data_IF_954628868528
#
_entry.id   IF_954628868528
#
_cell.length_a   1.000
_cell.length_b   1.000
_cell.length_c   1.000
_cell.angle_alpha   90.00
_cell.angle_beta   90.00
_cell.angle_gamma   90.00
#
_symmetry.space_group_name_H-M   'P 1'
#
loop_
_entity.id
_entity.type
_entity.pdbx_description
1 polymer ?
#
# COMPACT_ATOMS: atom_id res chain seq x y z
N UNK A 1 18.08 -25.69 -6.57
CA UNK A 1 18.82 -25.63 -5.38
C UNK A 1 18.86 -27.01 -4.12
N UNK A 2 19.83 -26.95 -3.52
CA UNK A 2 19.86 -28.16 -2.57
C UNK A 2 18.89 -27.10 -1.13
N UNK A 3 18.21 -28.34 -0.53
CA UNK A 3 17.57 -27.88 0.16
C UNK A 3 18.28 -27.30 1.37
N UNK A 4 19.24 -27.55 1.96
CA UNK A 4 20.24 -26.55 2.88
C UNK A 4 20.43 -25.49 2.38
N UNK A 5 20.38 -25.24 0.97
CA UNK A 5 21.14 -24.06 0.67
C UNK A 5 19.77 -22.70 0.67
N UNK A 6 18.68 -23.43 0.18
CA UNK A 6 17.43 -22.58 0.53
C UNK A 6 16.93 -21.89 2.04
N UNK A 7 17.60 -23.18 3.04
CA UNK A 7 17.48 -22.64 4.52
C UNK A 7 18.73 -21.54 4.58
N UNK A 8 19.94 -22.02 4.32
CA UNK A 8 20.66 -20.72 4.18
C UNK A 8 20.11 -19.17 3.75
N UNK A 9 19.40 -19.16 2.65
CA UNK A 9 18.79 -18.31 2.25
C UNK A 9 18.17 -17.59 3.22
N UNK A 10 16.96 -18.40 3.70
CA UNK A 10 16.15 -18.28 5.08
C UNK A 10 16.81 -17.60 5.83
N UNK A 11 17.49 -18.32 6.31
CA UNK A 11 18.32 -17.41 7.33
C UNK A 11 19.28 -16.29 7.69
N UNK A 12 19.41 -15.92 6.19
CA UNK A 12 20.02 -14.78 5.69
C UNK A 12 19.05 -13.64 5.94
N UNK A 13 18.08 -14.18 5.45
CA UNK A 13 16.89 -12.98 5.05
C UNK A 13 16.15 -12.67 6.34
N UNK A 14 16.40 -13.50 7.54
CA UNK A 14 15.76 -13.45 8.66
C UNK A 14 16.67 -12.44 9.66
N UNK A 15 17.78 -12.39 9.54
CA UNK A 15 18.79 -11.62 10.05
C UNK A 15 18.70 -9.78 8.91
N UNK A 16 17.65 -9.87 8.72
CA UNK A 16 16.77 -8.67 7.93
C UNK A 16 18.40 -8.35 6.79
N UNK A 17 18.83 -9.37 6.28
CA UNK A 17 19.75 -8.38 4.79
C UNK A 17 19.38 -9.07 3.76
N UNK A 18 18.81 -7.94 3.00
CA UNK A 18 18.27 -7.72 1.00
C UNK A 18 18.92 -9.29 0.85
N UNK A 19 18.37 -9.87 0.03
CA UNK A 19 18.74 -10.82 -1.19
C UNK A 19 19.01 -10.25 -1.77
N UNK A 20 20.47 -11.04 -2.87
CA UNK A 20 20.69 -10.92 -4.05
C UNK A 20 19.76 -11.67 -5.20
N UNK A 21 20.44 -11.35 -6.12
CA UNK A 21 18.86 -11.79 -7.38
C UNK A 21 19.27 -13.56 -7.36
N UNK A 22 20.33 -13.79 -7.44
CA UNK A 22 20.50 -15.71 -7.49
C UNK A 22 19.87 -16.54 -6.25
N UNK A 23 19.73 -15.54 -4.94
CA UNK A 23 19.24 -16.39 -3.99
C UNK A 23 17.81 -15.92 -4.17
N UNK A 24 16.75 -14.99 -4.33
CA UNK A 24 15.78 -15.03 -4.56
C UNK A 24 15.65 -15.58 -6.08
N UNK A 25 15.92 -15.60 -7.42
CA UNK A 25 15.66 -16.88 -8.22
C UNK A 25 15.63 -18.53 -7.81
N UNK A 26 16.76 -18.38 -6.26
CA UNK A 26 16.43 -19.89 -6.38
C UNK A 26 15.06 -20.54 -5.46
N UNK A 27 14.58 -18.87 -4.26
CA UNK A 27 13.39 -18.90 -3.67
C UNK A 27 12.21 -18.93 -4.65
N UNK A 28 12.67 -18.35 -5.60
CA UNK A 28 11.29 -18.34 -6.77
C UNK A 28 11.12 -19.71 -7.43
N UNK A 29 12.71 -20.99 -7.57
CA UNK A 29 12.10 -22.12 -7.85
C UNK A 29 11.72 -22.78 -6.92
N UNK A 30 11.51 -23.13 -5.23
CA UNK A 30 11.08 -24.00 -4.43
C UNK A 30 9.52 -24.61 -5.13
N UNK A 31 9.39 -25.26 -5.02
CA UNK A 31 8.06 -26.50 -5.17
C UNK A 31 7.65 -27.45 -4.29
N UNK A 32 8.70 -27.49 -3.55
CA UNK A 32 8.73 -28.37 -2.37
C UNK A 32 7.98 -27.97 -0.84
N UNK A 33 6.72 -28.45 -0.84
CA UNK A 33 5.99 -27.99 0.19
C UNK A 33 6.55 -27.76 1.53
N UNK A 34 7.27 -28.56 2.18
CA UNK A 34 8.18 -28.60 3.61
C UNK A 34 8.83 -27.15 3.21
N UNK A 35 10.06 -26.85 2.12
CA UNK A 35 10.28 -25.52 1.97
C UNK A 35 9.43 -24.36 2.01
N UNK A 36 8.49 -24.32 1.03
CA UNK A 36 7.63 -23.46 1.18
C UNK A 36 6.86 -23.16 2.44
N UNK A 37 6.37 -24.21 3.39
CA UNK A 37 6.07 -23.65 4.56
C UNK A 37 7.06 -22.78 5.41
N UNK A 38 8.09 -23.85 5.70
CA UNK A 38 9.85 -22.50 5.80
C UNK A 38 9.86 -21.18 5.83
N UNK A 39 9.30 -21.08 4.21
CA UNK A 39 9.52 -19.60 3.51
C UNK A 39 8.42 -18.72 4.36
N UNK A 40 7.23 -18.90 4.25
CA UNK A 40 5.92 -18.76 4.89
C UNK A 40 5.94 -18.33 5.93
N UNK A 41 6.43 -19.37 7.04
CA UNK A 41 7.03 -18.96 8.59
C UNK A 41 7.94 -17.66 8.93
N UNK A 42 9.00 -18.30 7.91
CA UNK A 42 10.04 -16.94 8.14
C UNK A 42 9.82 -15.67 7.84
N UNK A 43 9.07 -15.41 6.56
CA UNK A 43 8.71 -14.18 5.91
C UNK A 43 7.44 -13.25 7.10
N UNK A 44 6.55 -14.19 7.84
CA UNK A 44 6.24 -14.22 8.77
C UNK A 44 6.98 -13.42 10.09
N UNK A 45 7.54 -14.02 10.64
CA UNK A 45 8.92 -14.07 11.23
C UNK A 45 9.68 -12.44 11.70
N UNK A 46 9.61 -12.24 10.04
CA UNK A 46 10.49 -11.01 9.34
C UNK A 46 9.77 -9.78 9.65
N UNK A 47 8.65 -9.78 9.18
CA UNK A 47 6.82 -9.12 9.23
C UNK A 47 6.97 -8.63 10.72
N UNK A 48 7.20 -9.50 11.40
CA UNK A 48 6.93 -9.64 13.00
C UNK A 48 7.94 -8.63 13.68
N UNK A 49 9.25 -9.30 12.94
CA UNK A 49 10.24 -8.25 13.84
C UNK A 49 10.58 -7.21 13.16
N UNK A 50 10.34 -6.62 12.10
CA UNK A 50 10.61 -5.26 11.33
C UNK A 50 8.93 -4.62 11.91
N UNK A 51 8.14 -5.25 11.60
CA UNK A 51 6.93 -4.33 11.47
C UNK A 51 6.19 -4.36 12.80
N UNK A 52 6.52 -5.59 13.58
CA UNK A 52 5.32 -6.33 14.55
C UNK A 52 3.69 -7.04 13.86
N UNK A 53 3.17 -7.17 14.81
CA UNK A 53 1.71 -7.56 14.62
C UNK A 53 0.56 -6.70 13.80
N UNK A 54 1.14 -5.17 13.53
CA UNK A 54 0.55 -4.53 13.10
C UNK A 54 0.08 -4.56 11.77
N UNK A 55 -0.86 -3.64 11.09
CA UNK A 55 -1.45 -3.57 10.05
C UNK A 55 -1.84 -2.48 9.82
N UNK A 56 -1.13 -1.63 8.82
CA UNK A 56 -1.48 0.06 8.83
C UNK A 56 -3.00 0.06 7.83
N UNK A 57 -3.95 0.65 7.96
CA UNK A 57 -5.18 0.43 7.48
C UNK A 57 -4.61 2.46 6.09
N UNK A 58 -5.38 2.35 5.07
CA UNK A 58 -5.88 3.83 4.19
C UNK A 58 -7.14 3.07 3.40
N UNK A 59 -7.04 4.25 2.66
CA UNK A 59 -8.50 4.11 1.61
C UNK A 59 -7.56 4.54 0.36
N UNK A 60 -8.07 4.09 -0.77
CA UNK A 60 -7.69 4.88 -2.24
C UNK A 60 -8.92 5.93 -2.42
N UNK A 61 -8.82 7.14 -2.89
CA UNK A 61 -9.72 8.19 -3.56
C UNK A 61 -9.40 8.67 -4.32
N UNK A 62 -9.97 7.97 -5.43
CA UNK A 62 -10.04 8.29 -6.90
C UNK A 62 -10.56 9.78 -7.40
N UNK A 63 -9.59 10.55 -7.88
CA UNK A 63 -10.12 12.21 -7.82
C UNK A 63 -10.24 12.34 -9.63
N UNK A 64 -9.73 11.51 -10.13
CA UNK A 64 -10.33 12.11 -11.38
C UNK A 64 -10.20 10.85 -12.51
N UNK A 65 -10.60 10.43 -13.63
CA UNK A 65 -10.19 9.35 -14.44
C UNK A 65 -10.42 9.00 -15.71
N UNK A 66 -10.28 10.95 -15.98
CA UNK A 66 -9.91 11.44 -17.42
C UNK A 66 -8.30 10.45 -17.89
N UNK A 67 -8.37 9.90 -18.87
CA UNK A 67 -6.65 9.15 -19.19
C UNK A 67 -6.57 9.38 -20.92
N UNK A 68 -5.92 9.78 -20.89
CA UNK A 68 -5.25 9.81 -22.68
C UNK A 68 -4.47 8.94 -23.16
N UNK A 69 -4.10 7.42 -22.20
CA UNK A 69 -3.52 5.91 -22.47
C UNK A 69 -4.67 5.14 -22.93
N UNK A 70 -4.27 4.39 -23.81
CA UNK A 70 -5.41 3.19 -24.08
C UNK A 70 -4.40 1.80 -23.89
N UNK A 71 -4.03 1.76 -22.34
CA UNK A 71 -3.55 0.83 -21.47
C UNK A 71 -4.97 -0.46 -21.52
N UNK A 72 -4.49 -1.92 -22.38
CA UNK A 72 -4.81 -2.44 -23.18
C UNK A 72 -5.85 -3.41 -21.64
N UNK A 73 -5.27 -3.26 -20.61
CA UNK A 73 -5.83 -4.17 -19.59
C UNK A 73 -6.59 -2.76 -18.23
N UNK A 74 -7.24 -1.71 -18.66
CA UNK A 74 -6.98 -0.94 -17.90
C UNK A 74 -8.95 -0.62 -18.48
N UNK A 75 -9.72 -0.64 -17.18
CA UNK A 75 -11.34 0.17 -17.68
C UNK A 75 -11.02 1.57 -18.35
N UNK A 76 -10.18 2.32 -17.34
CA UNK A 76 -10.34 3.87 -17.76
C UNK A 76 -9.23 4.15 -19.24
N UNK A 77 -9.23 3.14 -19.51
CA UNK A 77 -8.10 3.42 -20.72
C UNK A 77 -9.02 4.56 -22.04
N UNK A 78 -8.39 5.10 -22.59
CA UNK A 78 -9.44 6.28 -23.70
C UNK A 78 -10.05 6.16 -24.38
N UNK A 79 -10.32 4.67 -25.15
CA UNK A 79 -11.10 4.17 -25.77
C UNK A 79 -12.48 4.01 -25.25
N UNK A 80 -12.48 2.82 -24.26
CA UNK A 80 -13.82 2.62 -23.12
C UNK A 80 -14.61 4.02 -22.91
N UNK A 81 -15.75 3.68 -23.18
CA UNK A 81 -17.05 4.35 -23.72
C UNK A 81 -17.93 3.88 -22.85
N UNK A 82 -18.05 3.27 -22.08
CA UNK A 82 -18.54 2.99 -21.05
C UNK A 82 -18.87 3.52 -19.55
N UNK A 83 -17.18 3.58 -19.64
CA UNK A 83 -16.57 4.13 -18.60
C UNK A 83 -17.16 5.68 -18.64
N UNK A 84 -17.97 6.72 -17.48
CA UNK A 84 -18.23 7.85 -17.26
C UNK A 84 -16.91 8.49 -16.85
N UNK A 85 -16.43 9.65 -18.26
CA UNK A 85 -15.00 10.76 -17.60
C UNK A 85 -15.83 11.33 -16.37
N UNK A 86 -14.69 11.41 -14.98
CA UNK A 86 -15.26 12.71 -14.36
C UNK A 86 -14.00 12.70 -13.38
N UNK A 87 -14.08 13.88 -12.97
CA UNK A 87 -13.04 14.56 -12.22
C UNK A 87 -13.62 15.35 -11.19
N UNK A 88 -13.39 15.20 -10.01
CA UNK A 88 -14.29 15.69 -8.77
C UNK A 88 -13.63 17.15 -8.90
N UNK A 89 -15.00 17.80 -8.29
CA UNK A 89 -14.67 19.50 -7.92
C UNK A 89 -13.96 19.68 -6.76
N UNK A 90 -13.23 20.78 -6.04
CA UNK A 90 -12.76 20.61 -4.95
C UNK A 90 -13.75 20.19 -4.08
N UNK A 91 -14.80 20.70 -3.91
CA UNK A 91 -15.67 20.88 -3.08
C UNK A 91 -16.75 19.00 -3.18
N UNK A 92 -16.67 18.40 -4.11
CA UNK A 92 -16.67 17.03 -4.34
C UNK A 92 -15.97 16.47 -3.50
N UNK A 93 -14.40 16.52 -3.79
CA UNK A 93 -13.28 16.04 -3.06
C UNK A 93 -13.65 16.43 -1.70
N UNK A 94 -13.95 17.39 -1.32
CA UNK A 94 -14.24 17.53 0.15
C UNK A 94 -15.28 16.68 0.65
N UNK A 95 -15.98 16.45 0.07
CA UNK A 95 -17.52 15.59 0.07
C UNK A 95 -16.76 14.33 0.73
N UNK A 96 -16.22 13.55 -0.69
CA UNK A 96 -15.18 12.19 0.00
C UNK A 96 -14.41 12.12 0.77
N UNK A 97 -13.86 12.95 1.03
CA UNK A 97 -12.95 13.26 2.76
C UNK A 97 -13.21 13.34 4.04
N UNK A 98 -14.63 14.23 3.68
CA UNK A 98 -15.63 14.11 4.96
C UNK A 98 -16.33 12.86 5.28
N UNK A 99 -16.81 12.01 4.26
CA UNK A 99 -17.34 10.42 4.49
C UNK A 99 -16.08 9.86 5.02
N UNK A 100 -14.50 9.56 4.11
CA UNK A 100 -13.42 8.83 4.54
C UNK A 100 -13.30 8.92 6.36
N UNK A 101 -13.04 10.59 6.21
CA UNK A 101 -12.98 10.72 8.24
C UNK A 101 -14.52 10.13 8.74
N UNK A 102 -15.32 10.08 8.42
CA UNK A 102 -16.39 9.77 9.48
C UNK A 102 -16.45 8.22 9.30
N UNK A 103 -15.77 7.79 8.57
CA UNK A 103 -15.86 6.16 8.74
C UNK A 103 -14.01 5.74 9.87
N UNK A 104 -13.34 7.04 9.87
CA UNK A 104 -12.49 6.55 10.84
C UNK A 104 -10.95 6.87 10.09
N UNK A 105 -11.09 6.93 8.55
CA UNK A 105 -9.93 6.50 7.82
C UNK A 105 -8.91 8.17 8.29
N UNK A 106 -7.38 7.56 8.18
CA UNK A 106 -6.36 8.92 8.53
C UNK A 106 -5.53 9.17 7.53
N UNK A 107 -5.43 7.55 6.63
CA UNK A 107 -4.49 7.42 5.48
C UNK A 107 -5.32 7.66 3.95
N UNK A 108 -5.08 8.73 3.28
CA UNK A 108 -5.49 8.06 1.77
C UNK A 108 -4.46 8.15 0.89
N UNK A 109 -4.75 7.56 -0.40
CA UNK A 109 -4.09 7.35 -1.77
C UNK A 109 -4.97 8.32 -2.76
N UNK A 110 -4.48 9.19 -3.27
CA UNK A 110 -5.11 9.88 -4.30
C UNK A 110 -4.98 9.28 -5.33
N UNK A 111 -5.74 8.66 -6.16
CA UNK A 111 -5.78 8.22 -7.17
C UNK A 111 -6.52 9.00 -8.57
N UNK A 112 -5.27 9.16 -9.78
CA UNK A 112 -5.58 10.14 -11.24
C UNK A 112 -5.41 8.68 -12.24
N UNK A 113 -6.45 9.08 -13.36
CA UNK A 113 -5.73 8.51 -14.43
C UNK A 113 -4.86 9.51 -14.84
N UNK A 114 -4.09 10.20 -16.64
CA UNK A 114 -3.36 10.80 -17.08
C UNK A 114 -3.55 11.46 -18.01
N UNK A 115 -3.66 12.50 -17.72
CA UNK A 115 -4.54 13.40 -19.01
C UNK A 115 -3.92 15.17 -18.55
N UNK A 116 -3.61 15.60 -19.44
CA UNK A 116 -3.51 17.20 -18.98
C UNK A 116 -3.96 17.81 -18.19
N UNK A 117 -5.34 17.76 -17.44
CA UNK A 117 -5.91 18.47 -16.30
C UNK A 117 -5.38 17.88 -14.71
N UNK A 118 -4.61 17.11 -14.93
CA UNK A 118 -4.13 15.96 -13.59
C UNK A 118 -2.64 16.90 -13.59
N UNK A 119 -2.31 17.79 -14.16
CA UNK A 119 -0.75 18.30 -13.53
C UNK A 119 -0.27 18.22 -11.99
N UNK A 120 1.00 18.85 -11.80
CA UNK A 120 1.28 18.52 -10.65
C UNK A 120 0.56 20.12 -9.86
N UNK A 121 0.60 20.81 -10.52
CA UNK A 121 -0.27 22.18 -9.38
C UNK A 121 -1.78 21.31 -9.03
N UNK A 122 -2.69 20.53 -10.09
CA UNK A 122 -4.00 20.41 -9.65
C UNK A 122 -3.59 19.36 -8.51
N UNK A 123 -2.72 18.27 -8.56
CA UNK A 123 -2.34 17.33 -7.96
C UNK A 123 -2.28 18.05 -6.39
N UNK A 124 -1.07 19.04 -6.93
CA UNK A 124 -0.55 19.56 -4.85
C UNK A 124 -2.03 20.47 -4.50
N UNK A 125 -2.70 20.82 -5.39
CA UNK A 125 -3.90 21.40 -4.99
C UNK A 125 -5.45 20.39 -3.98
N UNK A 126 -5.19 19.48 -4.75
CA UNK A 126 -6.03 17.97 -4.27
C UNK A 126 -5.68 17.40 -3.04
N UNK A 127 -4.46 17.25 -2.78
CA UNK A 127 -3.56 16.98 -1.50
C UNK A 127 -3.95 18.37 -0.33
N UNK A 128 -3.96 20.09 -0.82
CA UNK A 128 -4.00 20.47 0.28
C UNK A 128 -5.17 20.98 0.69
N UNK A 129 -6.56 20.43 -0.52
CA UNK A 129 -8.04 20.44 -0.05
C UNK A 129 -8.10 19.68 1.00
N UNK A 130 -7.47 18.20 0.62
CA UNK A 130 -7.77 16.99 1.62
C UNK A 130 -6.93 16.84 3.18
N UNK A 131 -5.87 17.55 2.92
CA UNK A 131 -4.98 18.27 4.33
C UNK A 131 -5.71 19.28 4.96
N UNK A 132 -6.89 20.16 4.38
CA UNK A 132 -7.69 21.31 5.11
C UNK A 132 -8.81 20.88 5.41
N UNK A 133 -9.72 19.80 5.24
CA UNK A 133 -10.82 18.66 5.65
C UNK A 133 -10.70 18.18 7.17
N UNK A 134 -11.47 18.57 8.28
CA UNK A 134 -11.35 18.61 9.72
C UNK A 134 -13.06 18.31 9.74
N UNK A 135 -13.28 17.16 9.90
CA UNK A 135 -15.09 17.19 10.35
C UNK A 135 -15.27 16.19 11.54
N UNK A 136 -15.73 16.67 12.78
CA UNK A 136 -15.44 16.44 14.35
C UNK A 136 -13.99 15.98 15.16
N UNK A 137 -14.00 14.87 15.06
CA UNK A 137 -12.89 14.34 15.54
C UNK A 137 -12.12 13.89 14.48
N UNK A 138 -12.87 13.74 13.09
CA UNK A 138 -11.97 13.21 11.69
C UNK A 138 -10.89 14.48 11.27
N UNK A 139 -9.65 13.52 10.47
CA UNK A 139 -8.65 14.60 9.92
C UNK A 139 -8.03 12.84 9.14
N UNK A 140 -7.56 13.47 7.92
CA UNK A 140 -6.55 12.62 6.89
C UNK A 140 -4.96 13.78 7.95
N UNK A 141 -4.77 12.43 7.69
CA UNK A 141 -3.22 12.85 8.90
C UNK A 141 -1.69 12.21 7.43
N UNK A 142 -2.12 11.67 6.18
CA UNK A 142 -1.41 11.32 5.41
C UNK A 142 -1.87 11.02 4.05
N UNK A 143 -1.29 11.69 3.05
CA UNK A 143 -2.05 11.62 1.71
C UNK A 143 -0.83 10.88 0.67
N UNK A 144 -1.10 9.85 0.12
CA UNK A 144 0.45 9.61 -0.56
C UNK A 144 -0.41 9.77 -2.24
N UNK A 145 0.31 9.61 -3.24
CA UNK A 145 -0.35 9.66 -4.28
C UNK A 145 0.22 8.54 -5.56
N UNK A 146 -1.17 8.00 -6.15
CA UNK A 146 -0.91 7.04 -7.25
C UNK A 146 -0.88 7.76 -8.43
N UNK A 147 0.06 8.24 -9.20
CA UNK A 147 -0.12 9.21 -10.68
C UNK A 147 0.74 8.45 -11.58
N UNK A 148 0.48 9.33 -13.04
CA UNK A 148 1.34 9.24 -14.23
C UNK A 148 2.76 9.35 -13.31
N UNK A 149 4.32 9.05 -13.87
CA UNK A 149 5.09 10.16 -13.75
C UNK A 149 4.89 11.58 -13.82
N UNK A 150 5.82 12.82 -13.20
CA UNK A 150 6.10 13.68 -13.23
C UNK A 150 7.92 13.80 -13.71
N UNK A 151 7.87 15.24 -14.03
CA UNK A 151 9.19 15.58 -13.96
C UNK A 151 10.13 16.32 -12.76
N UNK A 152 11.02 16.85 -12.45
CA UNK A 152 11.74 17.36 -10.69
C UNK A 152 10.52 18.16 -10.57
N UNK A 153 10.47 19.24 -11.23
CA UNK A 153 9.40 20.58 -10.82
C UNK A 153 8.53 20.05 -10.63
N UNK A 154 7.62 19.10 -11.66
CA UNK A 154 6.48 18.85 -10.83
C UNK A 154 6.55 17.75 -9.27
N UNK A 155 7.42 17.08 -8.94
CA UNK A 155 7.63 16.33 -7.62
C UNK A 155 8.06 17.27 -6.39
N UNK A 156 8.42 18.52 -6.97
CA UNK A 156 9.29 19.27 -6.15
C UNK A 156 7.32 20.01 -5.23
N UNK A 157 6.75 20.73 -6.34
CA UNK A 157 5.43 20.71 -5.84
C UNK A 157 5.03 20.35 -5.17
N UNK A 158 4.46 18.75 -5.48
CA UNK A 158 4.30 17.58 -4.54
C UNK A 158 4.89 17.65 -2.90
N UNK A 159 6.10 17.48 -2.81
CA UNK A 159 6.84 17.71 -1.91
C UNK A 159 6.79 19.08 -0.75
N UNK A 160 6.77 20.27 -1.71
CA UNK A 160 6.24 21.37 -0.93
C UNK A 160 4.55 21.09 -0.29
N UNK A 161 4.31 20.31 -0.57
CA UNK A 161 2.09 20.15 -0.52
C UNK A 161 2.30 19.12 0.38
N UNK A 162 3.11 18.68 0.94
CA UNK A 162 3.60 17.64 2.00
C UNK A 162 3.06 16.11 1.90
N UNK A 163 3.40 15.68 0.48
CA UNK A 163 3.32 13.91 0.06
C UNK A 163 3.73 13.05 0.93
N UNK A 164 3.12 12.28 1.60
CA UNK A 164 3.27 11.08 1.98
C UNK A 164 4.37 10.22 1.28
N UNK A 165 3.95 9.13 0.20
CA UNK A 165 4.19 8.45 -0.81
C UNK A 165 4.21 8.71 -2.04
N UNK A 166 5.39 8.22 -3.17
CA UNK A 166 4.41 9.11 -4.71
C UNK A 166 4.86 7.53 -5.33
N UNK A 167 3.56 6.85 -5.33
CA UNK A 167 4.20 5.47 -5.89
C UNK A 167 3.41 5.40 -7.63
N UNK A 168 4.42 4.86 -8.17
CA UNK A 168 4.71 4.64 -9.99
C UNK A 168 4.35 3.00 -9.83
N UNK A 169 3.56 2.10 -10.02
CA UNK A 169 3.61 0.83 -10.63
C UNK A 169 4.23 0.85 -12.13
N UNK A 170 5.22 -0.13 -11.94
CA UNK A 170 5.73 0.01 -13.64
C UNK A 170 5.14 -1.25 -14.54
N UNK A 171 3.66 -1.73 -13.94
CA UNK A 171 2.89 -2.34 -14.34
C UNK A 171 3.41 -4.08 -14.82
N UNK A 172 4.15 -3.84 -15.71
CA UNK A 172 5.47 -5.17 -16.08
C UNK A 172 6.99 -4.51 -16.38
N UNK A 173 7.93 -5.27 -15.80
CA UNK A 173 9.38 -5.10 -16.31
C UNK A 173 9.85 -5.61 -17.37
N UNK A 174 8.54 -6.49 -18.01
CA UNK A 174 9.26 -6.88 -19.21
C UNK A 174 8.71 -6.39 -20.59
N UNK A 175 9.68 -5.75 -20.97
CA UNK A 175 10.27 -4.61 -22.11
C UNK A 175 8.82 -4.94 -23.29
N UNK A 176 9.15 -6.40 -23.54
CA UNK A 176 8.22 -6.38 -25.19
C UNK A 176 6.67 -6.64 -24.78
N UNK A 177 6.29 -7.25 -23.59
CA UNK A 177 4.82 -7.29 -23.19
C UNK A 177 4.47 -5.84 -22.41
N UNK A 178 5.27 -4.44 -22.12
CA UNK A 178 4.85 -3.42 -22.00
C UNK A 178 4.60 -2.52 -22.86
N UNK A 179 5.16 -2.52 -24.15
CA UNK A 179 5.48 -2.01 -24.82
C UNK A 179 3.89 -2.57 -26.36
N UNK A 180 3.39 -4.39 -26.01
CA UNK A 180 2.25 -4.47 -26.42
C UNK A 180 1.12 -3.98 -25.57
N UNK A 181 1.25 -3.99 -24.27
CA UNK A 181 0.16 -3.28 -23.39
C UNK A 181 -0.18 -1.83 -23.68
N UNK A 182 1.04 -1.20 -23.74
CA UNK A 182 0.78 0.30 -23.92
C UNK A 182 1.01 0.66 -25.28
N UNK A 183 -0.55 1.13 -25.75
CA UNK A 183 0.14 1.10 -27.46
C UNK A 183 1.33 2.42 -27.71
N UNK A 184 2.01 2.49 -28.71
CA UNK A 184 2.78 3.57 -28.86
C UNK A 184 2.08 4.88 -29.24
N UNK A 185 2.83 6.14 -28.60
CA UNK A 185 2.46 7.58 -28.63
C UNK A 185 1.71 7.74 -27.98
N UNK A 186 0.92 6.55 -26.85
CA UNK A 186 0.53 7.18 -25.76
C UNK A 186 1.75 7.80 -24.80
N UNK A 187 1.45 8.51 -23.52
CA UNK A 187 2.41 8.91 -22.70
C UNK A 187 3.10 8.11 -22.00
N UNK A 188 2.17 6.88 -21.35
CA UNK A 188 2.84 5.24 -20.86
C UNK A 188 3.08 4.52 -21.64
N UNK A 189 3.07 4.69 -22.93
CA UNK A 189 4.32 3.62 -23.85
C UNK A 189 5.79 4.42 -23.61
N UNK A 190 6.20 5.11 -22.98
CA UNK A 190 7.88 5.35 -22.87
C UNK A 190 7.93 4.28 -21.77
N UNK A 191 8.56 3.63 -22.02
CA UNK A 191 9.12 2.65 -20.60
C UNK A 191 9.97 3.23 -19.89
N UNK A 192 11.18 3.95 -20.47
CA UNK A 192 12.26 4.64 -19.46
C UNK A 192 11.78 5.96 -18.33
N UNK A 193 10.66 6.64 -19.61
CA UNK A 193 9.87 7.75 -18.58
C UNK A 193 9.58 7.30 -17.39
N UNK A 194 8.59 6.36 -17.50
CA UNK A 194 8.34 5.24 -16.38
C UNK A 194 8.79 4.52 -15.58
N UNK A 195 10.07 4.19 -16.04
CA UNK A 195 11.17 3.20 -15.21
C UNK A 195 11.78 4.39 -14.07
N UNK A 196 12.17 5.12 -14.59
CA UNK A 196 12.97 6.33 -14.16
C UNK A 196 12.26 7.46 -13.14
N UNK A 197 10.96 7.48 -13.11
CA UNK A 197 9.90 8.50 -12.85
C UNK A 197 10.29 8.55 -11.19
N UNK A 198 10.69 7.38 -10.38
CA UNK A 198 11.13 7.44 -9.07
C UNK A 198 12.54 7.87 -8.92
N UNK A 199 13.00 8.04 -9.77
CA UNK A 199 14.38 8.54 -9.58
C UNK A 199 14.21 10.36 -9.66
N UNK A 200 13.46 10.73 -10.30
CA UNK A 200 13.00 11.97 -10.51
C UNK A 200 12.20 12.44 -9.12
N UNK A 201 11.69 11.84 -8.45
CA UNK A 201 10.96 12.20 -7.50
C UNK A 201 12.07 12.23 -5.95
N UNK A 202 12.71 11.02 -6.60
CA UNK A 202 14.01 11.35 -5.31
C UNK A 202 14.54 12.63 -5.63
N UNK A 203 14.94 12.96 -6.56
CA UNK A 203 15.68 14.44 -6.96
C UNK A 203 14.65 15.70 -6.86
N UNK A 204 13.59 15.71 -6.93
CA UNK A 204 12.28 16.15 -5.93
C UNK A 204 11.94 16.67 -4.47
N UNK A 205 13.46 15.45 -4.08
CA UNK A 205 12.90 15.42 -2.89
C UNK A 205 12.23 14.89 -2.17
N UNK A 206 11.52 13.80 -2.78
CA UNK A 206 10.31 12.69 -2.58
C UNK A 206 11.05 11.60 -1.71
N UNK A 207 11.36 11.15 -0.11
CA UNK A 207 12.02 10.32 -0.03
C UNK A 207 11.34 9.02 0.17
N UNK A 208 10.16 9.32 0.49
CA UNK A 208 9.32 7.63 0.35
C UNK A 208 8.19 7.57 -0.78
N UNK A 209 8.96 6.30 -1.45
CA UNK A 209 8.51 5.81 -2.80
C UNK A 209 7.85 4.77 -2.97
N UNK A 210 7.29 4.55 -3.62
CA UNK A 210 6.18 3.15 -3.84
C UNK A 210 6.38 2.74 -5.33
N UNK A 211 6.86 1.40 -5.42
CA UNK A 211 6.91 1.04 -6.44
C UNK A 211 5.89 -0.18 -6.35
N UNK A 212 5.31 -0.84 -7.73
CA UNK A 212 4.64 -2.09 -7.78
C UNK A 212 4.64 -2.33 -9.45
N UNK A 213 4.39 -3.61 -9.47
CA UNK A 213 3.60 -4.44 -10.64
C UNK A 213 2.45 -4.95 -10.88
N UNK A 214 1.61 -5.09 -11.74
CA UNK A 214 0.46 -5.71 -12.17
C UNK A 214 0.64 -7.10 -12.29
N UNK A 215 0.66 -7.97 -11.36
CA UNK A 215 0.38 -9.53 -11.71
C UNK A 215 -0.44 -9.99 -12.20
N UNK A 216 0.02 -10.76 -13.47
CA UNK A 216 -1.11 -10.97 -14.81
C UNK A 216 -0.80 -10.74 -16.03
N UNK A 217 -0.11 -9.88 -16.09
CA UNK A 217 0.34 -9.21 -17.28
C UNK A 217 1.41 -9.83 -18.03
N UNK A 218 2.74 -10.58 -17.27
CA UNK A 218 3.29 -11.15 -17.46
C UNK A 218 3.93 -12.59 -16.06
N UNK A 219 4.87 -13.37 -16.57
CA UNK A 219 5.52 -13.93 -15.73
C UNK A 219 5.65 -13.36 -14.17
N UNK A 220 5.01 -14.08 -13.54
CA UNK A 220 5.08 -13.33 -11.95
C UNK A 220 6.57 -13.29 -11.46
N UNK A 221 7.68 -14.35 -12.01
CA UNK A 221 8.79 -15.05 -11.28
C UNK A 221 9.55 -13.63 -11.78
N UNK A 222 9.59 -13.46 -13.24
CA UNK A 222 9.72 -11.88 -13.66
C UNK A 222 9.76 -10.85 -13.08
N UNK A 223 8.42 -10.35 -12.93
CA UNK A 223 8.06 -9.41 -12.11
C UNK A 223 8.54 -9.30 -10.51
N UNK A 224 8.84 -10.58 -9.96
CA UNK A 224 9.43 -10.33 -9.28
C UNK A 224 10.76 -9.82 -8.63
N UNK A 225 11.45 -10.84 -10.01
CA UNK A 225 13.50 -9.92 -10.29
C UNK A 225 13.23 -8.49 -10.61
N UNK A 226 12.07 -8.06 -11.62
CA UNK A 226 11.82 -6.56 -11.98
C UNK A 226 12.22 -5.66 -10.28
N UNK A 227 10.89 -6.11 -9.41
CA UNK A 227 10.56 -5.25 -7.71
C UNK A 227 11.69 -5.31 -7.52
N UNK A 228 12.53 -6.68 -7.69
CA UNK A 228 13.98 -6.41 -6.72
C UNK A 228 14.58 -6.08 -7.32
N UNK A 229 15.50 -5.76 -8.83
CA UNK A 229 16.55 -5.00 -9.51
C UNK A 229 16.12 -3.90 -9.47
N UNK A 230 14.45 -2.63 -9.14
CA UNK A 230 14.35 -1.62 -9.14
C UNK A 230 15.23 -1.52 -7.62
N UNK A 231 14.42 -2.44 -6.48
CA UNK A 231 15.14 -1.82 -5.30
C UNK A 231 16.24 -2.17 -4.71
N UNK A 232 17.29 -2.68 -5.67
CA UNK A 232 18.48 -2.79 -5.42
C UNK A 232 19.56 -1.62 -5.76
N UNK A 233 18.01 -1.06 -7.32
CA UNK A 233 19.26 0.45 -7.63
C UNK A 233 18.52 1.67 -7.06
N UNK A 234 17.61 1.86 -6.48
CA UNK A 234 17.15 2.96 -5.42
C UNK A 234 17.95 2.33 -4.37
N UNK A 235 18.68 2.13 -3.95
CA UNK A 235 19.21 1.71 -2.43
C UNK A 235 20.55 1.67 -3.07
N UNK A 236 21.37 1.72 -3.76
CA UNK A 236 22.76 1.70 -4.53
C UNK A 236 22.52 3.25 -5.15
N UNK A 237 21.71 3.78 -5.36
CA UNK A 237 21.89 4.81 -5.81
C UNK A 237 21.47 5.99 -4.83
N UNK A 238 20.91 5.93 -3.94
CA UNK A 238 20.19 7.00 -2.90
C UNK A 238 20.86 6.30 -1.48
N UNK A 239 22.34 6.25 -1.15
CA UNK A 239 22.13 6.05 0.12
C UNK A 239 21.80 4.88 1.16
N UNK A 240 21.51 3.87 0.13
CA UNK A 240 20.80 2.47 1.15
C UNK A 240 19.32 2.97 1.40
N UNK A 241 18.50 4.00 0.75
CA UNK A 241 16.76 3.89 0.93
C UNK A 241 16.65 3.29 -0.46
N UNK A 242 15.62 2.19 -0.25
CA UNK A 242 14.70 1.65 -1.21
C UNK A 242 13.46 2.16 -1.48
N UNK A 243 12.55 1.22 -1.85
CA UNK A 243 11.07 1.38 -2.19
C UNK A 243 10.86 1.52 -0.12
N UNK A 244 9.72 2.49 -0.19
CA UNK A 244 9.34 2.38 1.06
C UNK A 244 8.05 1.55 1.10
N UNK A 245 7.37 1.43 -0.35
CA UNK A 245 6.29 0.40 -0.27
C UNK A 245 6.79 -0.35 -1.51
N UNK A 246 6.05 -1.69 -1.17
CA UNK A 246 5.76 -2.64 -2.64
C UNK A 246 4.06 -3.01 -2.84
N UNK A 247 3.61 -2.76 -3.42
CA UNK A 247 2.63 -3.59 -3.81
C UNK A 247 2.25 -4.09 -5.26
N UNK A 248 1.52 -5.04 -4.97
CA UNK A 248 1.38 -6.71 -5.82
C UNK A 248 0.16 -6.42 -5.94
N UNK A 249 -0.52 -5.92 -6.64
CA UNK A 249 -2.02 -6.07 -7.51
C UNK A 249 -2.04 -7.12 -8.17
N UNK A 250 -3.29 -8.26 -8.13
CA UNK A 250 -3.24 -9.11 -9.25
C UNK A 250 -4.29 -8.20 -10.62
N UNK A 251 -4.08 -8.27 -11.90
CA UNK A 251 -4.92 -8.14 -12.81
C UNK A 251 -6.48 -8.68 -12.34
N UNK A 252 -7.43 -7.52 -12.47
CA UNK A 252 -9.08 -7.80 -11.94
C UNK A 252 -9.76 -7.68 -13.02
N UNK A 253 -11.10 -8.82 -13.43
CA UNK A 253 -11.65 -7.69 -14.38
C UNK A 253 -12.48 -6.82 -14.28
N UNK A 254 -12.20 -6.07 -15.69
CA UNK A 254 -12.94 -4.31 -15.87
C UNK A 254 -13.70 -4.67 -16.71
N UNK A 255 -14.60 -3.42 -16.93
CA UNK A 255 -16.14 -3.15 -17.38
C UNK A 255 -15.18 -3.03 -19.35
N UNK A 256 -15.96 -3.26 -20.04
CA UNK A 256 -15.30 -3.36 -21.51
C UNK A 256 -13.96 -3.81 -21.81
N UNK A 257 -13.37 -4.80 -21.02
CA UNK A 257 -11.72 -5.01 -20.65
C UNK A 257 -11.64 -6.53 -21.38
N UNK A 258 -11.64 -6.99 -22.43
CA UNK A 258 -11.43 -8.43 -22.40
C UNK A 258 -10.49 -8.96 -22.00
N UNK A 259 -8.98 -8.19 -22.32
CA UNK A 259 -8.24 -8.76 -21.58
C UNK A 259 -7.88 -9.49 -20.48
N UNK A 260 -8.73 -8.73 -19.66
CA UNK A 260 -8.58 -8.94 -18.47
C UNK A 260 -9.48 -10.32 -17.90
N UNK A 261 -10.39 -10.54 -18.83
CA UNK A 261 -11.28 -12.15 -18.14
C UNK A 261 -10.22 -13.42 -18.22
N UNK A 262 -9.37 -13.65 -19.09
CA UNK A 262 -8.70 -14.39 -19.11
C UNK A 262 -6.96 -13.79 -19.51
N UNK A 263 -6.50 -13.52 -18.63
CA UNK A 263 -4.76 -13.13 -18.97
C UNK A 263 -4.10 -14.22 -19.04
N UNK A 264 -2.93 -14.20 -20.21
CA UNK A 264 -2.27 -15.31 -20.64
C UNK A 264 -1.65 -16.07 -18.85
N UNK A 265 -1.25 -15.09 -18.36
CA UNK A 265 -0.18 -15.13 -17.10
C UNK A 265 -0.92 -15.32 -15.81
N UNK A 266 -2.30 -15.43 -15.53
CA UNK A 266 -3.11 -15.51 -14.58
C UNK A 266 -1.93 -15.89 -13.30
N UNK A 267 -2.52 -15.53 -12.39
CA UNK A 267 -1.40 -15.72 -11.17
C UNK A 267 -2.11 -16.60 -9.96
N UNK A 268 -2.43 -18.00 -10.04
CA UNK A 268 -3.15 -18.82 -8.49
C UNK A 268 -3.20 -18.06 -7.70
N UNK A 269 -3.82 -18.60 -6.93
CA UNK A 269 -3.67 -18.05 -5.34
C UNK A 269 -2.53 -18.45 -4.37
N UNK A 270 -1.82 -19.73 -4.64
CA UNK A 270 -0.86 -20.62 -4.30
C UNK A 270 0.18 -19.78 -4.74
N UNK A 271 0.17 -19.09 -6.05
CA UNK A 271 1.72 -18.49 -6.50
C UNK A 271 1.39 -17.04 -5.86
N UNK A 272 0.45 -16.67 -5.59
CA UNK A 272 0.41 -15.05 -5.27
C UNK A 272 0.95 -15.06 -3.75
N UNK A 273 0.55 -16.01 -2.64
CA UNK A 273 0.90 -16.07 -1.56
C UNK A 273 2.22 -16.35 -1.55
N UNK A 274 2.58 -17.03 -2.37
CA UNK A 274 4.54 -17.29 -2.45
C UNK A 274 5.03 -16.47 -2.80
N UNK A 275 4.71 -15.63 -3.91
CA UNK A 275 5.49 -14.54 -4.42
C UNK A 275 5.35 -13.71 -3.38
N UNK A 276 4.41 -13.30 -2.51
CA UNK A 276 4.53 -12.02 -1.47
C UNK A 276 5.27 -12.00 -0.65
N UNK A 277 5.22 -13.52 0.07
CA UNK A 277 6.57 -14.62 0.46
C UNK A 277 7.93 -14.53 0.19
N UNK A 278 8.22 -14.17 -1.24
CA UNK A 278 9.11 -14.55 -1.30
C UNK A 278 9.97 -12.62 -1.80
N UNK A 279 8.64 -12.07 -1.65
CA UNK A 279 9.27 -10.63 -1.84
C UNK A 279 9.59 -10.08 -0.49
N UNK A 280 8.84 -10.38 0.51
CA UNK A 280 9.12 -10.14 1.78
C UNK A 280 11.05 -10.91 2.50
N UNK A 281 10.83 -12.00 1.70
CA UNK A 281 12.08 -12.33 2.00
C UNK A 281 13.29 -11.84 1.33
N UNK A 282 13.18 -11.54 0.63
CA UNK A 282 13.74 -10.71 -0.64
C UNK A 282 14.32 -8.89 0.01
N UNK A 283 13.32 -8.38 0.26
CA UNK A 283 13.63 -6.82 0.79
C UNK A 283 12.64 -6.86 2.43
N UNK A 284 13.58 -7.55 3.08
CA UNK A 284 12.92 -7.14 4.71
C UNK A 284 12.46 -6.21 5.08
N UNK A 285 12.80 -5.14 5.34
CA UNK A 285 12.54 -4.03 5.56
C UNK A 285 11.42 -3.30 4.62
N UNK A 286 10.76 -3.40 3.48
CA UNK A 286 9.94 -2.66 2.70
C UNK A 286 8.56 -2.84 2.92
N UNK A 287 7.61 -1.96 3.35
CA UNK A 287 6.59 -1.79 3.38
C UNK A 287 5.72 -2.47 2.29
N UNK A 288 4.55 -3.28 2.19
CA UNK A 288 3.69 -4.01 1.69
C UNK A 288 2.45 -3.83 1.40
N UNK A 289 2.41 -3.72 0.56
CA UNK A 289 0.51 -3.20 0.09
C UNK A 289 -0.41 -4.38 -0.42
N UNK A 290 -1.39 -4.74 0.10
CA UNK A 290 -2.40 -5.69 -0.86
C UNK A 290 -3.84 -5.19 -0.29
N UNK A 291 -4.30 -4.77 -1.92
CA UNK A 291 -5.62 -4.40 -1.95
C UNK A 291 -6.95 -5.03 -1.76
N UNK A 292 -7.98 -4.28 -2.15
CA UNK A 292 -9.23 -4.58 -2.20
C UNK A 292 -9.85 -5.58 -3.27
N UNK A 293 -8.57 -5.39 -4.50
CA UNK A 293 -8.82 -6.46 -5.57
C UNK A 293 -8.84 -8.02 -5.10
N UNK A 294 -8.02 -8.36 -3.81
CA UNK A 294 -8.29 -9.76 -3.30
C UNK A 294 -9.29 -10.12 -2.55
N UNK A 295 -10.18 -10.72 -2.66
CA UNK A 295 -11.47 -11.43 -1.70
C UNK A 295 -10.74 -11.75 -0.05
N UNK A 296 -11.37 -11.80 0.67
CA UNK A 296 -11.81 -11.95 2.02
C UNK A 296 -10.99 -13.13 2.51
N UNK A 297 -10.71 -14.57 1.42
CA UNK A 297 -9.83 -15.83 2.13
C UNK A 297 -9.15 -15.69 1.26
N UNK A 298 -8.34 -15.15 0.34
CA UNK A 298 -6.91 -14.67 0.11
C UNK A 298 -6.22 -13.77 0.70
N UNK A 299 -7.07 -12.37 1.10
CA UNK A 299 -6.34 -11.82 2.24
C UNK A 299 -6.33 -12.33 3.28
N UNK A 300 -7.34 -13.07 4.24
CA UNK A 300 -6.67 -13.37 5.45
C UNK A 300 -5.29 -14.49 5.06
N UNK A 301 -4.79 -15.66 4.22
CA UNK A 301 -4.01 -15.73 4.23
C UNK A 301 -2.99 -15.39 3.54
N UNK A 302 -2.78 -14.44 3.04
CA UNK A 302 -1.60 -13.44 2.82
C UNK A 302 -1.34 -12.63 3.22
N UNK A 303 -2.09 -11.89 4.27
CA UNK A 303 -1.49 -10.47 5.52
C UNK A 303 -0.29 -11.46 6.55
N UNK A 304 -0.38 -12.57 6.96
CA UNK A 304 0.27 -12.96 7.57
C UNK A 304 1.97 -13.18 7.00
N UNK A 305 1.82 -13.44 5.89
CA UNK A 305 3.07 -13.97 5.03
C UNK A 305 3.81 -12.61 4.54
N UNK A 306 3.46 -11.45 5.14
CA UNK A 306 4.62 -10.60 5.04
C UNK A 306 3.96 -8.75 4.44
N UNK A 307 2.58 -8.49 4.39
CA UNK A 307 1.75 -7.70 4.21
C UNK A 307 1.83 -6.80 5.29
N UNK A 308 1.87 -5.46 5.52
CA UNK A 308 2.05 -4.37 6.25
C UNK A 308 0.89 -3.51 6.07
N UNK A 309 0.61 -2.83 4.90
CA UNK A 309 -0.67 -2.22 5.12
C UNK A 309 -1.87 -2.53 4.03
N UNK A 310 -2.75 -2.54 4.51
CA UNK A 310 -4.39 -2.85 3.68
C UNK A 310 -4.65 -1.61 3.67
N UNK A 311 -6.02 -1.51 1.88
CA UNK A 311 -7.04 -0.80 2.24
C UNK A 311 -8.30 -1.56 3.10
N UNK A 312 -9.07 -0.89 3.25
CA UNK A 312 -10.35 -1.60 3.43
C UNK A 312 -11.59 -0.46 3.67
N UNK A 313 -12.71 -0.93 3.31
CA UNK A 313 -14.20 -0.24 3.20
C UNK A 313 -13.85 0.67 1.63
N UNK A 314 -13.03 0.48 0.70
CA UNK A 314 -12.65 1.07 -0.40
C UNK A 314 -13.49 1.08 -1.56
N UNK A 315 -13.59 2.31 -2.57
CA UNK A 315 -14.55 2.77 -3.05
C UNK A 315 -13.41 2.90 -4.48
N UNK A 316 -14.03 2.31 -5.52
CA UNK A 316 -12.52 3.19 -6.70
C UNK A 316 -13.27 3.79 -8.06
N UNK A 317 -14.49 4.16 -8.37
CA UNK A 317 -15.07 4.95 -8.77
C UNK A 317 -15.00 6.46 -8.34
N UNK A 318 -15.07 6.78 -9.25
CA UNK A 318 -14.66 8.68 -8.87
C UNK A 318 -15.57 8.83 -8.06
N UNK A 319 -16.02 9.51 -7.05
CA UNK A 319 -16.78 9.69 -6.55
C UNK A 319 -18.16 8.31 -5.86
N UNK A 320 -16.98 7.41 -5.83
CA UNK A 320 -17.73 5.99 -5.43
C UNK A 320 -18.15 5.86 -3.81
N UNK A 321 -17.81 7.01 -3.05
CA UNK A 321 -17.89 7.36 -1.63
C UNK A 321 -19.30 7.98 -1.17
N UNK A 322 -19.44 8.60 -2.17
CA UNK A 322 -21.00 10.04 -1.75
C UNK A 322 -22.06 8.27 -2.68
N UNK A 323 -21.68 8.05 -3.69
CA UNK A 323 -22.69 7.25 -4.05
C UNK A 323 -22.69 6.53 -3.22
N UNK A 324 -22.47 5.84 -2.96
CA UNK A 324 -22.45 4.11 -2.02
C UNK A 324 -23.22 4.68 -0.87
N UNK A 325 -23.06 5.75 -0.60
CA UNK A 325 -24.17 6.11 1.19
C UNK A 325 -25.22 6.55 0.23
N UNK A 326 -25.48 6.83 -0.63
CA UNK A 326 -27.07 6.55 -1.25
C UNK A 326 -27.51 5.24 -1.74
N UNK A 327 -26.89 4.89 -1.46
CA UNK A 327 -26.83 2.98 -1.74
C UNK A 327 -26.62 2.96 -3.40
N UNK A 328 -25.77 3.23 -4.37
CA UNK A 328 -25.69 3.42 -5.61
C UNK A 328 -24.61 2.85 -5.41
N UNK A 329 -24.56 1.09 -6.33
CA UNK A 329 -23.19 0.45 -6.24
C UNK A 329 -22.36 1.00 -7.84
N UNK A 330 -21.23 1.59 -8.10
CA UNK A 330 -21.02 1.99 -8.84
C UNK A 330 -20.27 0.84 -10.17
N UNK A 331 -21.04 0.62 -11.57
CA UNK A 331 -20.55 0.30 -12.72
C UNK A 331 -19.64 0.48 -12.89
N UNK A 332 -18.95 1.51 -13.04
CA UNK A 332 -18.43 2.15 -14.01
C UNK A 332 -16.93 2.30 -12.90
N UNK A 333 -16.18 1.55 -12.66
CA UNK A 333 -15.10 1.34 -11.90
C UNK A 333 -14.05 1.15 -13.18
N UNK A 334 -11.99 1.00 -12.21
CA UNK A 334 -11.53 0.71 -12.82
C UNK A 334 -11.11 -0.55 -13.14
N UNK A 335 -11.41 -1.62 -12.60
CA UNK A 335 -11.21 -2.96 -11.96
C UNK A 335 -12.49 -3.13 -10.86
N UNK A 336 -12.95 -4.39 -11.17
CA UNK A 336 -13.65 -5.08 -10.04
C UNK A 336 -13.17 -5.41 -8.91
N UNK A 337 -13.36 -4.96 -7.69
CA UNK A 337 -12.99 -5.14 -6.15
C UNK A 337 -13.53 -6.54 -5.37
N UNK A 338 -12.33 -6.98 -4.89
CA UNK A 338 -12.65 -8.73 -4.52
C UNK A 338 -13.42 -8.36 -2.97
N UNK A 339 -13.09 -7.51 -1.74
CA UNK A 339 -13.44 -7.29 -0.72
C UNK A 339 -13.63 -5.51 -1.02
N UNK A 340 -15.10 -5.95 -0.43
CA UNK A 340 -16.19 -4.49 -0.54
C UNK A 340 -16.40 -4.26 1.12
N UNK A 341 -15.91 -5.24 1.76
CA UNK A 341 -16.85 -5.00 3.60
C UNK A 341 -16.20 -3.92 3.91
N UNK A 342 -17.06 -3.65 4.81
CA UNK A 342 -16.67 -2.08 5.74
C UNK A 342 -15.15 -2.26 6.79
N UNK A 343 -15.06 -0.83 6.61
CA UNK A 343 -13.44 -0.86 7.81
C UNK A 343 -13.64 -1.06 8.71
N UNK A 344 -15.03 -1.25 9.43
CA UNK A 344 -15.01 -2.02 11.12
C UNK A 344 -14.92 -3.19 10.62
N UNK A 345 -15.81 -4.05 10.16
CA UNK A 345 -15.36 -5.19 9.55
C UNK A 345 -13.86 -6.15 9.81
N UNK A 346 -13.40 -5.69 8.44
CA UNK A 346 -11.76 -5.68 8.21
C UNK A 346 -11.39 -5.49 9.43
N UNK A 347 -11.21 -4.63 9.76
CA UNK A 347 -10.73 -4.14 11.25
C UNK A 347 -10.82 -5.33 12.66
N UNK A 348 -12.08 -5.65 12.40
CA UNK A 348 -12.60 -6.80 13.28
C UNK A 348 -11.88 -7.96 13.11
N UNK A 349 -11.78 -8.49 11.82
CA UNK A 349 -11.29 -9.77 11.15
C UNK A 349 -9.49 -9.54 11.78
N UNK A 350 -8.89 -8.36 11.09
CA UNK A 350 -7.38 -8.03 11.40
C UNK A 350 -7.03 -8.32 13.24
N UNK A 351 -8.19 -7.79 14.19
CA UNK A 351 -7.95 -8.20 15.05
C UNK A 351 -8.08 -9.65 15.55
N UNK A 352 -9.06 -10.48 15.18
CA UNK A 352 -9.24 -11.54 15.24
C UNK A 352 -8.11 -12.70 14.75
N UNK A 353 -7.47 -12.03 13.72
CA UNK A 353 -5.88 -12.94 13.29
C UNK A 353 -4.95 -12.31 14.16
N UNK A 354 -4.94 -12.17 15.11
CA UNK A 354 -4.75 -11.67 16.33
C UNK A 354 -3.42 -10.47 15.57
N UNK A 355 -3.37 -9.84 14.64
CA UNK A 355 -2.95 -8.36 14.15
C UNK A 355 -3.64 -7.46 15.16
N UNK A 356 -2.73 -5.91 15.07
CA UNK A 356 -3.07 -4.92 15.38
C UNK A 356 -3.12 -4.18 14.79
N UNK A 357 -4.55 -3.45 13.94
CA UNK A 357 -4.92 -2.57 13.37
C UNK A 357 -4.45 -0.97 13.41
N UNK A 358 -3.67 -0.60 12.82
CA UNK A 358 -3.24 0.72 12.97
C UNK A 358 -4.01 2.27 11.90
N UNK A 359 -3.87 3.40 12.18
CA UNK A 359 -4.07 4.40 11.37
C UNK A 359 -2.24 4.99 11.66
N UNK A 360 -1.57 5.19 12.31
CA UNK A 360 -0.45 5.70 12.48
C UNK A 360 0.00 6.43 11.44
N UNK A 361 0.45 7.47 11.66
CA UNK A 361 1.25 8.63 10.51
C UNK A 361 2.70 9.70 11.23
N UNK A 362 2.48 9.00 12.91
CA UNK A 362 4.12 9.38 13.36
C UNK A 362 5.22 9.26 12.54
N UNK A 363 5.33 8.48 11.59
CA UNK A 363 7.28 8.31 11.23
C UNK A 363 7.18 9.84 10.02
N UNK A 364 6.18 10.05 9.08
CA UNK A 364 6.00 11.03 8.46
C UNK A 364 6.31 12.55 8.97
N UNK A 365 5.45 12.70 10.01
CA UNK A 365 5.08 13.94 11.18
C UNK A 365 6.70 14.46 11.96
N UNK A 366 7.40 13.11 12.48
CA UNK A 366 8.56 13.12 13.07
C UNK A 366 10.07 13.47 12.24
N UNK A 367 9.74 13.39 10.57
CA UNK A 367 10.70 13.41 9.83
C UNK A 367 11.80 12.15 9.73
N UNK A 368 10.92 11.06 10.38
CA UNK A 368 11.16 9.52 9.99
C UNK A 368 11.28 9.69 8.95
N UNK A 369 11.49 9.45 7.47
CA UNK A 369 10.85 9.15 6.08
C UNK A 369 12.33 8.77 5.49
N UNK A 370 13.11 8.60 4.09
CA UNK A 370 14.08 8.11 3.68
C UNK A 370 14.74 7.30 4.51
N UNK A 371 15.95 8.17 4.40
CA UNK A 371 17.22 7.74 5.18
C UNK A 371 16.86 7.28 6.88
N UNK A 372 16.53 8.42 7.56
CA UNK A 372 16.26 8.45 8.64
C UNK A 372 15.26 7.19 9.30
N UNK A 373 14.15 7.06 8.30
CA UNK A 373 13.26 5.44 8.33
C UNK A 373 14.13 4.24 8.30
N UNK A 374 15.04 3.99 7.07
CA UNK A 374 16.09 3.22 7.05
C UNK A 374 17.31 2.75 8.70
N UNK A 375 17.41 3.72 9.07
CA UNK A 375 18.41 4.06 9.68
C UNK A 375 17.83 3.05 11.28
N UNK A 376 16.46 3.22 11.71
CA UNK A 376 15.13 2.64 11.88
C UNK A 376 15.09 1.24 11.75
N UNK A 377 14.66 0.78 10.85
CA UNK A 377 14.41 0.02 9.96
C UNK A 377 15.70 -1.30 9.92
N UNK A 378 16.83 -0.96 9.35
CA UNK A 378 17.40 -2.22 9.18
C UNK A 378 18.03 -2.55 10.50
N UNK A 379 17.96 -1.67 11.28
CA UNK A 379 18.33 -2.66 12.43
C UNK A 379 17.15 -3.34 13.50
N UNK A 380 16.18 -3.06 12.69
CA UNK A 380 15.05 -4.28 13.11
C UNK A 380 14.12 -3.07 14.88
N UNK A 381 14.63 -1.78 14.38
CA UNK A 381 13.58 -0.70 15.74
C UNK A 381 13.05 0.12 15.20
N UNK A 382 11.83 -0.59 14.08
CA UNK A 382 10.45 -0.08 13.77
C UNK A 382 9.09 0.25 14.59
N UNK A 383 9.65 -1.64 14.81
CA UNK A 383 8.08 -2.07 16.23
C UNK A 383 8.87 -1.29 17.62
N UNK A 384 9.41 -0.98 18.13
CA UNK A 384 9.58 -0.11 19.17
C UNK A 384 8.90 1.50 19.32
N UNK A 385 8.59 1.97 17.95
CA UNK A 385 8.08 3.44 17.49
C UNK A 385 6.68 2.62 17.31
N UNK A 386 6.58 1.76 16.63
CA UNK A 386 5.16 1.46 15.69
C UNK A 386 4.41 0.88 16.11
N UNK A 387 4.45 -0.34 17.17
CA UNK A 387 3.51 -1.06 18.05
C UNK A 387 3.10 0.17 19.03
N UNK A 388 3.52 0.79 19.65
CA UNK A 388 2.98 1.84 20.55
C UNK A 388 2.29 2.62 19.97
N UNK A 389 2.62 3.25 18.79
CA UNK A 389 1.38 4.33 17.97
C UNK A 389 0.15 3.67 17.28
N UNK A 390 0.55 2.15 17.14
CA UNK A 390 -0.57 1.40 16.49
C UNK A 390 -1.70 0.95 17.43
N UNK A 391 -1.07 0.64 18.95
CA UNK A 391 -2.23 0.82 20.35
C UNK A 391 -2.82 2.46 20.09
N UNK A 392 -2.55 3.23 20.06
CA UNK A 392 -2.67 4.30 19.98
C UNK A 392 -3.70 5.01 19.12
N UNK A 393 -3.17 4.70 17.99
CA UNK A 393 -4.11 5.08 17.06
C UNK A 393 -5.22 3.80 16.89
N UNK A 394 -5.39 3.26 16.87
CA UNK A 394 -6.37 2.36 16.99
C UNK A 394 -7.21 2.65 18.37
N UNK A 395 -6.44 2.66 19.50
CA UNK A 395 -7.95 3.17 20.59
C UNK A 395 -8.51 4.03 20.07
N UNK A 396 -8.19 5.15 19.83
CA UNK A 396 -8.75 6.32 18.76
C UNK A 396 -9.65 5.72 18.23
N UNK A 397 -9.69 5.23 17.09
CA UNK A 397 -10.60 4.62 15.91
C UNK A 397 -12.23 3.72 16.90
N UNK A 398 -11.57 2.90 18.34
CA UNK A 398 -12.23 2.29 18.64
C UNK A 398 -13.07 3.09 19.52
N UNK A 399 -13.13 4.12 20.04
CA UNK A 399 -13.68 5.36 20.65
C UNK A 399 -14.55 5.75 19.72
N UNK A 400 -14.42 6.39 18.63
CA UNK A 400 -14.79 7.20 17.49
C UNK A 400 -15.81 6.76 16.80
N UNK A 401 -15.30 5.76 16.20
CA UNK A 401 -15.89 4.43 14.80
C UNK A 401 -16.18 3.43 15.31
N UNK A 402 -15.97 2.68 16.02
CA UNK A 402 -15.86 1.38 16.23
C UNK A 402 -17.64 0.84 16.69
N UNK A 403 -17.79 -0.08 15.79
CA UNK A 403 -19.21 -1.10 16.66
C UNK A 403 -18.63 -1.52 17.18
N UNK A 404 -20.01 -2.22 18.50
CA UNK A 404 -19.58 -2.64 20.04
C UNK A 404 -18.89 -3.92 19.15
N UNK A 405 -19.00 -4.92 18.70
CA UNK A 405 -18.19 -6.21 17.69
C UNK A 405 -16.43 -5.81 17.96
N UNK A 406 -16.71 -4.87 17.22
CA UNK A 406 -15.36 -4.02 16.75
C UNK A 406 -14.95 -3.27 18.50
N UNK A 407 -15.26 -2.97 18.78
CA UNK A 407 -14.54 -2.35 20.79
C UNK A 407 -14.28 -3.70 21.16
N UNK A 408 -15.09 -4.62 20.98
CA UNK A 408 -14.90 -6.17 22.18
C UNK A 408 -13.59 -6.44 21.46
N UNK A 409 -13.56 -6.81 20.02
CA UNK A 409 -12.35 -7.45 20.12
C UNK A 409 -11.02 -6.67 19.77
N UNK A 410 -11.32 -5.38 19.49
CA UNK A 410 -10.12 -4.58 19.46
C UNK A 410 -9.67 -4.37 20.63
N UNK A 411 -10.06 -4.02 21.78
CA UNK A 411 -9.90 -4.06 23.21
C UNK A 411 -8.87 -5.04 23.79
N UNK A 412 -9.55 -6.90 23.44
CA UNK A 412 -8.57 -7.51 23.37
C UNK A 412 -6.93 -7.98 22.89
N UNK A 413 -7.28 -7.26 21.38
CA UNK A 413 -6.39 -7.27 20.58
C UNK A 413 -5.26 -6.18 21.30
N UNK A 414 -5.60 -4.68 21.97
CA UNK A 414 -4.74 -3.83 22.89
C UNK A 414 -3.76 -4.28 23.96
N UNK A 415 -4.71 -5.30 24.64
CA UNK A 415 -4.29 -5.49 25.60
C UNK A 415 -3.18 -6.82 25.22
N UNK A 416 -3.67 -7.43 24.68
CA UNK A 416 -2.80 -8.73 24.15
C UNK A 416 -1.47 -8.07 23.66
N UNK A 417 -1.49 -6.90 22.95
CA UNK A 417 -0.31 -6.23 22.16
C UNK A 417 0.60 -5.56 23.41
N UNK A 418 -0.44 -4.70 24.61
CA UNK A 418 0.38 -4.12 25.67
C UNK A 418 1.26 -5.10 26.68
N UNK A 419 0.68 -5.93 26.65
CA UNK A 419 1.26 -7.34 27.77
C UNK A 419 2.78 -7.34 26.46
N UNK A 420 2.85 -7.23 25.31
CA UNK A 420 4.29 -7.77 24.74
C UNK A 420 5.14 -6.60 24.72
N UNK A 421 4.52 -5.29 25.07
CA UNK A 421 5.94 -4.13 25.48
C UNK A 421 6.63 -4.74 26.46
N UNK A 422 7.67 -3.61 26.86
CA UNK A 422 8.52 -3.56 27.32
C UNK A 422 7.96 -3.01 29.15
N UNK A 423 8.36 -2.97 29.91
CA UNK A 423 7.42 -2.49 30.99
C UNK A 423 7.78 -0.80 30.94
N UNK A 424 8.62 -0.02 30.83
CA UNK A 424 9.00 0.94 30.63
C UNK A 424 7.64 1.80 29.22
N UNK A 425 7.84 0.79 28.54
CA UNK A 425 6.93 1.34 26.97
C UNK A 425 5.80 1.04 27.13
N UNK A 426 5.12 -0.14 28.05
CA UNK A 426 3.61 -0.08 28.88
C UNK A 426 3.21 0.98 29.31
N UNK A 427 3.99 1.17 30.22
CA UNK A 427 3.78 2.18 31.09
C UNK A 427 3.68 4.22 30.70
N UNK A 428 4.74 3.88 29.69
CA UNK A 428 4.48 5.12 28.74
C UNK A 428 2.65 5.31 28.06
N UNK A 429 3.06 3.79 27.18
CA UNK A 429 1.17 4.34 26.28
C UNK A 429 0.24 4.07 27.49
N UNK A 430 0.16 3.59 28.32
CA UNK A 430 -0.79 3.48 28.98
C UNK A 430 -1.21 4.80 29.55
N UNK A 431 -0.49 6.11 30.19
CA UNK A 431 -0.49 7.03 30.23
C UNK A 431 -0.62 7.72 28.82
N UNK A 432 -0.19 7.98 27.75
CA UNK A 432 -1.00 8.13 26.69
C UNK A 432 -2.23 7.41 25.99
N UNK A 433 -2.55 6.99 26.33
CA UNK A 433 -3.99 5.80 26.14
C UNK A 433 -5.11 6.45 27.10
N UNK A 434 -4.49 6.76 28.29
CA UNK A 434 -5.41 7.90 29.34
C UNK A 434 -5.83 9.36 28.74
N UNK A 435 -4.94 9.78 27.83
CA UNK A 435 -5.03 10.83 27.25
C UNK A 435 -6.09 11.05 26.00
N UNK A 436 -6.22 9.91 25.28
CA UNK A 436 -6.65 9.62 24.62
C UNK A 436 -8.13 9.37 25.18
N UNK A 437 -8.47 8.79 25.69
CA UNK A 437 -9.77 8.40 26.68
C UNK A 437 -10.51 9.96 27.14
N UNK A 438 -9.49 10.67 27.81
CA UNK A 438 -9.94 11.94 27.85
C UNK A 438 -10.24 13.05 27.12
N UNK A 439 -10.30 12.40 25.45
CA UNK A 439 -10.40 13.15 24.77
C UNK A 439 -9.26 14.04 23.95
N UNK A 440 -8.13 13.62 24.17
CA UNK A 440 -7.08 13.86 23.44
C UNK A 440 -6.74 12.70 22.11
N UNK A 441 -6.56 13.70 21.17
CA UNK A 441 -6.58 12.64 19.44
C UNK A 441 -5.26 13.49 19.29
N UNK A 442 -4.89 12.64 18.23
CA UNK A 442 -3.24 12.37 17.66
C UNK A 442 -2.22 12.42 18.72
N UNK A 443 -2.25 11.74 19.39
CA UNK A 443 -0.79 11.20 20.05
C UNK A 443 0.11 10.16 19.74
N UNK A 444 1.46 10.78 19.89
CA UNK A 444 2.14 9.59 19.20
C UNK A 444 3.55 9.76 20.06
N UNK A 445 4.33 9.11 19.62
CA UNK A 445 6.06 8.52 20.09
C UNK A 445 6.64 8.92 19.20
#
# INVERSE_FOLDING_TARGET
>A
ADKSEIRDIIAKSKSKVRLNPDETAKLIGVNDDELLDEMFKAAREIKEDVYGKRIVFFAPLYVGNKCMNNCVYCGFRRDNKSIVRKTLTMDELKGEVRILESKGQKRLILVYGESDDYDADFIAETMRTTYSVKEGKGEIRRVNINAAPLDVEGYKKLKKAGIGTFQIFQETYHHETYKKLHPQGDRKSDYLWRLSGLDRAMEGGIDDLGIGALFGLYDWRFEVMGLLYHTIHLEEKYNGVGPHTISFPRIEPAIDVPFTLNPNYRVSDKDFKKLVAIIRLSVPYTGMILTARENPKVRKEVIPVGVSQIDAGSRIGVGGYAEYEHGYIPEKEQFQLGDMRSLDEVIREICELGCIPSFCTAGYRCGRTGERFMALAKPGKVHNYCMPNAILTFKEYLLDYASEETKKAGEKAIEKNLNDLSPDRKEMVMQKLKLIEDGKRDVYI
#
